data_IF_705194750206
#
_entry.id   IF_705194750206
#
_cell.length_a   1.000
_cell.length_b   1.000
_cell.length_c   1.000
_cell.angle_alpha   90.00
_cell.angle_beta   90.00
_cell.angle_gamma   90.00
#
_symmetry.space_group_name_H-M   'P 1'
#
loop_
_entity.id
_entity.type
_entity.pdbx_description
1 polymer ?
#
# COMPACT_ATOMS: atom_id res chain seq x y z
N UNK A 1 8.31 -23.20 2.80
CA UNK A 1 7.95 -23.41 1.27
C UNK A 1 9.04 -23.07 0.29
N UNK A 2 8.40 -23.73 -0.89
CA UNK A 2 8.76 -23.85 -2.22
C UNK A 2 9.51 -22.52 -2.72
N UNK A 3 10.79 -22.64 -3.14
CA UNK A 3 11.72 -21.88 -3.56
C UNK A 3 11.52 -22.14 -5.45
N UNK A 4 11.51 -21.03 -6.16
CA UNK A 4 11.73 -20.84 -7.32
C UNK A 4 12.69 -19.68 -7.69
N UNK A 5 13.68 -19.83 -8.69
CA UNK A 5 14.76 -18.66 -9.03
C UNK A 5 14.67 -19.42 -10.55
N UNK A 6 14.98 -17.56 -11.00
CA UNK A 6 14.77 -17.48 -12.24
C UNK A 6 16.16 -16.28 -12.63
N UNK A 7 16.89 -16.05 -13.52
CA UNK A 7 18.19 -15.19 -13.94
C UNK A 7 17.20 -13.91 -14.89
N UNK A 8 17.62 -12.85 -14.67
CA UNK A 8 17.18 -12.19 -15.09
C UNK A 8 18.42 -10.97 -15.57
N UNK A 9 18.46 -10.47 -16.61
CA UNK A 9 19.51 -9.34 -17.30
C UNK A 9 19.57 -8.24 -16.11
N UNK A 10 20.16 -7.05 -16.44
CA UNK A 10 19.78 -5.94 -15.65
C UNK A 10 18.82 -5.37 -16.04
N UNK A 11 18.34 -4.97 -17.32
CA UNK A 11 17.56 -4.39 -17.77
C UNK A 11 16.01 -4.92 -16.65
N UNK A 12 16.16 -6.38 -17.56
CA UNK A 12 14.56 -6.72 -16.87
C UNK A 12 14.44 -6.93 -15.07
N UNK A 13 15.85 -6.66 -14.58
CA UNK A 13 15.83 -6.51 -13.03
C UNK A 13 15.40 -5.18 -12.87
N UNK A 14 15.87 -4.19 -13.73
CA UNK A 14 15.06 -2.84 -13.18
C UNK A 14 13.78 -2.71 -13.37
N UNK A 15 13.17 -3.13 -14.36
CA UNK A 15 11.73 -2.90 -14.83
C UNK A 15 11.14 -3.74 -13.54
N UNK A 16 11.42 -4.59 -13.19
CA UNK A 16 10.65 -5.62 -12.29
C UNK A 16 10.71 -4.74 -10.88
N UNK A 17 12.46 -4.46 -10.68
CA UNK A 17 12.20 -3.28 -9.12
C UNK A 17 11.13 -2.06 -9.74
N UNK A 18 10.93 -1.06 -10.50
CA UNK A 18 10.41 -0.08 -10.72
C UNK A 18 8.86 -0.51 -10.56
N UNK A 19 7.90 -1.96 -11.52
CA UNK A 19 6.97 -2.11 -11.10
C UNK A 19 6.62 -2.58 -9.53
N UNK A 20 7.71 -3.36 -9.16
CA UNK A 20 7.42 -2.76 -7.64
C UNK A 20 7.13 -1.95 -6.82
N UNK A 21 8.42 -0.83 -7.20
CA UNK A 21 7.99 0.27 -6.50
C UNK A 21 6.75 1.19 -6.90
N UNK A 22 6.55 1.17 -7.79
CA UNK A 22 5.27 1.89 -8.12
C UNK A 22 3.72 0.98 -7.55
N UNK A 23 3.49 -0.58 -7.30
CA UNK A 23 2.79 -0.74 -6.56
C UNK A 23 2.89 -0.58 -4.63
N UNK A 24 3.78 -0.28 -4.46
CA UNK A 24 4.71 -0.26 -3.34
C UNK A 24 4.78 -1.55 -2.72
N UNK A 25 5.12 -2.21 -3.91
CA UNK A 25 5.30 -4.06 -3.13
C UNK A 25 6.46 -4.41 -3.10
N UNK A 26 6.77 -5.48 -2.03
CA UNK A 26 8.13 -6.35 -2.65
C UNK A 26 8.23 -7.14 -3.94
N UNK A 27 9.68 -6.95 -4.56
CA UNK A 27 9.82 -7.48 -5.90
C UNK A 27 9.30 -9.31 -5.86
N UNK A 28 9.38 -9.68 -4.67
CA UNK A 28 9.16 -11.10 -4.61
C UNK A 28 6.94 -10.74 -4.86
N UNK A 29 6.10 -10.08 -3.97
CA UNK A 29 4.80 -10.37 -4.29
C UNK A 29 4.59 -9.60 -5.63
N UNK A 30 5.61 -8.03 -6.20
CA UNK A 30 4.96 -8.24 -7.76
C UNK A 30 5.03 -9.02 -8.66
N UNK A 31 5.97 -10.70 -8.57
CA UNK A 31 6.42 -11.12 -9.29
C UNK A 31 5.23 -12.47 -8.84
N UNK A 32 4.77 -12.88 -7.75
CA UNK A 32 3.72 -13.20 -7.52
C UNK A 32 2.53 -13.12 -7.88
N UNK A 33 2.00 -11.68 -7.82
CA UNK A 33 0.69 -11.00 -8.00
C UNK A 33 0.42 -11.24 -9.72
N UNK A 34 1.76 -10.61 -10.70
CA UNK A 34 1.77 -11.47 -12.15
C UNK A 34 1.63 -12.61 -12.63
N UNK A 35 1.99 -13.25 -11.85
CA UNK A 35 2.25 -15.03 -12.24
C UNK A 35 1.07 -15.43 -11.80
N UNK A 36 0.37 -15.48 -10.75
CA UNK A 36 -0.57 -16.14 -10.26
C UNK A 36 -1.83 -15.47 -10.51
N UNK A 37 -2.21 -13.82 -10.98
CA UNK A 37 -3.36 -12.84 -11.89
C UNK A 37 -3.76 -12.41 -10.18
N UNK A 38 -2.93 -12.77 -9.08
CA UNK A 38 -3.41 -12.20 -7.86
C UNK A 38 -4.27 -10.77 -7.74
N UNK A 39 -5.49 -10.41 -7.93
CA UNK A 39 -6.23 -9.10 -7.71
C UNK A 39 -6.20 -8.89 -6.39
N UNK A 40 -4.80 -8.46 -5.94
CA UNK A 40 -5.47 -7.73 -4.86
C UNK A 40 -5.59 -6.40 -4.57
N UNK A 41 -6.88 -5.57 -3.89
CA UNK A 41 -7.04 -4.37 -3.77
C UNK A 41 -5.90 -3.75 -2.50
N UNK A 42 -5.56 -4.60 -1.90
CA UNK A 42 -4.38 -4.07 -0.54
C UNK A 42 -2.96 -3.70 -1.23
N UNK A 43 -2.41 -2.97 -1.90
CA UNK A 43 -1.87 -2.50 -2.26
C UNK A 43 -1.37 -0.71 -1.99
N UNK A 44 -0.20 -0.45 -1.70
CA UNK A 44 -0.11 0.51 -1.19
C UNK A 44 -0.56 1.87 -2.01
N UNK A 45 -0.07 1.97 -3.75
CA UNK A 45 -0.99 3.10 -4.76
C UNK A 45 -1.88 2.72 -5.07
N UNK A 46 -2.51 1.42 -4.91
CA UNK A 46 -3.62 1.02 -4.47
C UNK A 46 -5.00 2.02 -3.33
N UNK A 47 -4.21 2.34 -2.35
CA UNK A 47 -4.49 2.40 -0.78
C UNK A 47 -4.39 4.40 -1.04
N UNK A 48 -3.61 4.81 -1.49
CA UNK A 48 -3.65 6.58 -2.25
C UNK A 48 -4.07 6.48 -2.92
N UNK A 49 -4.54 5.47 -4.14
CA UNK A 49 -5.63 6.25 -5.17
C UNK A 49 -6.94 6.57 -4.49
N UNK A 50 -7.28 5.54 -3.63
CA UNK A 50 -8.41 5.25 -3.13
C UNK A 50 -8.95 6.46 -2.21
N UNK A 51 -7.99 7.06 -1.09
CA UNK A 51 -8.06 8.13 -0.94
C UNK A 51 -7.91 9.18 -1.55
N UNK A 52 -7.19 9.27 -2.86
CA UNK A 52 -7.43 10.57 -3.74
C UNK A 52 -8.94 10.62 -4.33
N UNK A 53 -9.59 9.46 -5.05
CA UNK A 53 -10.51 9.25 -5.13
C UNK A 53 -11.74 10.44 -4.04
N UNK A 54 -11.74 9.43 -2.96
CA UNK A 54 -12.46 9.94 -2.21
C UNK A 54 -12.00 11.71 -1.33
N UNK A 55 -11.34 12.17 -1.65
CA UNK A 55 -10.76 13.54 -2.10
C UNK A 55 -11.55 14.41 -2.94
N UNK A 56 -11.46 13.80 -4.30
CA UNK A 56 -12.34 13.93 -5.70
C UNK A 56 -13.77 13.97 -5.75
N UNK A 57 -14.14 12.90 -4.73
CA UNK A 57 -15.79 12.54 -4.34
C UNK A 57 -16.31 13.59 -3.13
N UNK A 58 -15.82 14.35 -2.67
CA UNK A 58 -15.95 15.43 -1.44
C UNK A 58 -15.62 14.55 -0.29
N UNK A 59 -15.87 13.62 -0.13
CA UNK A 59 -15.62 12.85 0.99
C UNK A 59 -14.64 12.95 2.04
N UNK A 60 -13.34 12.91 1.48
CA UNK A 60 -12.58 13.46 1.78
C UNK A 60 -11.78 14.83 2.24
N UNK A 61 -11.59 15.81 2.83
CA UNK A 61 -11.03 17.05 2.85
C UNK A 61 -9.60 17.09 3.25
N UNK A 62 -8.84 18.26 2.74
CA UNK A 62 -7.80 18.09 3.28
C UNK A 62 -7.56 18.72 4.99
N UNK A 63 -6.66 17.57 5.50
CA UNK A 63 -6.79 17.58 7.43
C UNK A 63 -7.86 16.47 7.90
N UNK A 64 -8.47 15.86 6.65
CA UNK A 64 -9.38 14.73 6.85
C UNK A 64 -8.26 13.46 7.68
N UNK A 65 -8.15 12.84 8.76
CA UNK A 65 -7.69 11.62 9.27
C UNK A 65 -8.22 10.93 8.93
N UNK A 66 -7.58 9.68 8.82
CA UNK A 66 -8.07 8.13 8.39
C UNK A 66 -7.31 7.32 9.14
N UNK A 67 -7.50 6.09 8.97
CA UNK A 67 -7.02 4.73 9.00
C UNK A 67 -6.98 3.65 7.79
N UNK A 68 -6.18 2.54 7.31
CA UNK A 68 -6.62 1.93 6.31
C UNK A 68 -7.65 0.94 6.68
N UNK A 69 -7.73 0.14 7.56
CA UNK A 69 -9.46 -0.66 8.17
C UNK A 69 -10.52 0.63 7.72
N UNK A 70 -10.58 1.60 8.49
CA UNK A 70 -11.16 2.56 7.77
C UNK A 70 -11.80 3.31 6.22
N UNK A 71 -10.39 3.53 5.73
CA UNK A 71 -10.78 3.69 4.04
C UNK A 71 -11.01 2.23 3.34
N UNK A 72 -10.87 1.21 3.85
CA UNK A 72 -11.23 -0.10 3.21
C UNK A 72 -12.73 -0.17 3.50
N UNK A 73 -13.18 0.13 4.97
CA UNK A 73 -14.78 -0.58 5.59
C UNK A 73 -14.92 -1.94 4.67
N UNK A 74 -16.22 -2.01 4.52
CA UNK A 74 -16.28 -4.09 4.55
C UNK A 74 -15.51 -4.27 3.73
N UNK A 75 -14.68 -3.89 2.73
CA UNK A 75 -14.08 -4.26 1.74
C UNK A 75 -12.46 -4.90 2.78
N UNK A 76 -12.20 -4.33 4.12
CA UNK A 76 -11.14 -4.94 4.61
C UNK A 76 -11.04 -6.32 5.41
N UNK A 77 -10.90 -6.96 4.38
CA UNK A 77 -11.16 -8.73 4.29
C UNK A 77 -9.82 -9.39 4.79
N UNK A 78 -8.74 -8.79 5.07
CA UNK A 78 -7.18 -8.93 5.43
C UNK A 78 -6.70 -10.02 7.00
N UNK A 79 -6.36 -11.24 6.83
CA UNK A 79 -6.19 -11.69 8.57
C UNK A 79 -4.79 -10.89 8.54
N UNK A 80 -5.20 -10.13 10.10
CA UNK A 80 -3.96 -9.64 10.95
C UNK A 80 -2.81 -9.58 10.62
N UNK A 81 -1.80 -10.41 10.08
CA UNK A 81 -0.64 -10.86 9.82
C UNK A 81 -0.53 -10.26 8.82
N UNK A 82 -0.96 -10.30 7.25
CA UNK A 82 -0.92 -9.57 6.45
C UNK A 82 -1.43 -8.34 6.82
N UNK A 83 -2.12 -7.87 7.09
CA UNK A 83 -2.90 -6.11 7.45
C UNK A 83 -1.41 -5.61 8.11
N UNK A 84 -0.58 -6.20 8.87
CA UNK A 84 0.69 -5.71 9.65
C UNK A 84 1.55 -5.42 8.65
N UNK A 85 1.54 -6.45 7.77
CA UNK A 85 2.71 -5.97 6.55
C UNK A 85 2.28 -5.10 5.81
N UNK A 86 0.91 -4.84 5.27
CA UNK A 86 0.35 -4.22 4.37
C UNK A 86 0.67 -2.69 4.43
N UNK A 87 0.25 -2.73 6.30
CA UNK A 87 0.05 -1.09 6.91
C UNK A 87 1.55 -0.96 6.76
N UNK A 88 2.85 -1.72 6.84
CA UNK A 88 4.12 -1.33 7.05
C UNK A 88 4.14 -0.57 5.64
N UNK A 89 4.06 -1.76 4.55
CA UNK A 89 4.37 -1.19 3.21
C UNK A 89 3.72 0.14 2.95
N UNK A 90 2.27 0.14 3.19
CA UNK A 90 1.89 1.60 3.12
C UNK A 90 2.28 3.27 4.11
N UNK A 91 2.99 2.69 5.08
CA UNK A 91 3.95 3.68 5.83
C UNK A 91 4.93 4.02 5.14
N UNK A 92 5.90 3.04 4.24
CA UNK A 92 7.14 3.45 3.50
C UNK A 92 6.83 4.06 2.44
N UNK A 93 5.39 3.77 1.52
CA UNK A 93 5.21 4.24 0.33
C UNK A 93 4.81 5.58 0.59
N UNK A 94 3.77 6.24 1.72
CA UNK A 94 3.66 7.71 1.64
C UNK A 94 4.59 8.88 2.43
N UNK A 95 5.72 7.77 2.59
CA UNK A 95 6.76 8.64 3.32
C UNK A 95 7.93 8.41 2.34
N UNK A 96 8.48 8.15 1.34
CA UNK A 96 9.34 7.60 0.35
C UNK A 96 8.51 7.65 -1.10
N UNK A 97 7.35 7.82 -1.14
CA UNK A 97 6.90 8.09 -2.83
C UNK A 97 6.41 9.36 -3.02
N UNK A 98 4.83 9.19 -1.80
CA UNK A 98 4.06 10.30 -2.15
C UNK A 98 3.89 11.39 -0.30
N UNK A 99 4.73 12.23 -0.02
CA UNK A 99 4.95 12.87 1.38
C UNK A 99 3.90 13.67 1.47
N UNK A 100 3.72 14.06 0.30
CA UNK A 100 2.87 16.06 -0.50
C UNK A 100 1.67 15.38 -0.06
N UNK A 101 1.47 14.41 -0.27
CA UNK A 101 -0.32 13.60 -0.51
C UNK A 101 -0.80 13.16 0.82
N UNK A 102 0.05 12.32 1.42
CA UNK A 102 -0.73 11.20 2.75
C UNK A 102 0.51 11.97 3.73
N UNK A 103 0.22 12.17 5.20
CA UNK A 103 1.30 12.41 6.30
C UNK A 103 0.59 11.08 7.38
N UNK A 104 1.71 10.85 7.73
CA UNK A 104 1.83 10.02 8.73
C UNK A 104 1.43 11.11 10.14
N UNK A 105 0.20 10.87 10.86
CA UNK A 105 0.43 11.19 12.39
C UNK A 105 0.52 10.79 13.38
N UNK A 106 0.53 9.41 13.65
CA UNK A 106 0.84 8.73 14.65
C UNK A 106 -0.30 7.47 14.94
N UNK A 107 0.52 6.71 16.14
CA UNK A 107 -0.93 5.50 16.23
C UNK A 107 -2.46 6.56 16.75
N UNK A 108 -3.60 5.50 16.56
CA UNK A 108 -4.55 5.57 17.18
C UNK A 108 -4.27 5.57 19.20
N UNK A 109 -5.34 6.10 19.47
CA UNK A 109 -5.30 5.76 21.23
C UNK A 109 -5.24 4.33 21.75
N UNK A 110 -5.18 3.82 20.69
CA UNK A 110 -5.13 2.07 21.22
C UNK A 110 -3.42 1.76 21.29
N UNK A 111 -2.81 1.94 20.23
CA UNK A 111 -1.54 2.15 19.82
C UNK A 111 -1.88 0.67 18.59
N UNK A 112 -2.94 0.56 17.91
CA UNK A 112 -3.78 -0.66 16.85
C UNK A 112 -3.22 -0.58 15.62
N UNK A 113 -3.92 1.42 15.53
CA UNK A 113 -3.66 1.41 13.96
C UNK A 113 -3.16 2.22 13.71
N UNK A 114 -2.33 2.52 12.75
CA UNK A 114 -1.23 3.87 12.14
C UNK A 114 -2.67 4.85 11.87
N UNK A 115 -2.57 6.09 12.13
CA UNK A 115 -3.50 7.24 11.93
C UNK A 115 -2.53 8.48 10.72
N UNK A 116 -3.07 8.43 9.78
CA UNK A 116 -2.35 9.38 8.39
C UNK A 116 -3.62 10.52 8.23
N UNK A 117 -2.97 11.22 7.44
CA UNK A 117 -3.76 12.75 7.09
C UNK A 117 -3.45 13.04 5.83
N UNK A 118 -4.64 13.13 5.15
CA UNK A 118 -4.84 13.67 3.92
C UNK A 118 -4.02 15.19 3.55
N UNK A 119 -3.01 15.49 2.49
CA UNK A 119 -2.01 16.98 3.27
C UNK A 119 -2.62 17.91 1.62
#
# INVERSE_FOLDING_TARGET
MPTVKFSLNDEYYAVLKEMAKEDGVSIQDCVRNRLFNVKTIFTPAEAVDRVMKKCESGEYEKGTTFTLPKLYGESWTIERGVAGAFGKQFFNYVTDVCPEKIGYVGMTNYGRHAQYVVK
#
